data_IF_180411431889
#
_entry.id   IF_180411431889
#
_cell.length_a   1.000
_cell.length_b   1.000
_cell.length_c   1.000
_cell.angle_alpha   90.00
_cell.angle_beta   90.00
_cell.angle_gamma   90.00
#
_symmetry.space_group_name_H-M   'P 1'
#
loop_
_entity.id
_entity.type
_entity.pdbx_description
1 polymer ?
#
# COMPACT_ATOMS: atom_id res chain seq x y z
N UNK A 1 0.68 5.55 -28.47
CA UNK A 1 -0.46 5.76 -26.59
C UNK A 1 -0.70 4.18 -26.34
N UNK A 2 0.14 3.76 -25.18
CA UNK A 2 -0.12 2.87 -24.79
C UNK A 2 -1.28 2.49 -23.72
N UNK A 3 -2.23 1.61 -23.70
CA UNK A 3 -3.51 1.32 -22.82
C UNK A 3 -3.28 0.48 -22.03
N UNK A 4 -3.51 0.71 -20.32
CA UNK A 4 -3.46 0.00 -19.49
C UNK A 4 -4.64 -0.24 -18.66
N UNK A 5 -4.91 -1.68 -18.24
CA UNK A 5 -6.15 -1.99 -17.21
C UNK A 5 -5.44 -0.89 -15.74
N UNK A 6 -6.00 -0.48 -14.75
CA UNK A 6 -6.39 -0.01 -13.37
C UNK A 6 -5.33 -1.02 -12.40
N UNK A 7 -5.46 -1.98 -12.88
CA UNK A 7 -4.92 -3.21 -12.01
C UNK A 7 -3.49 -3.04 -12.41
N UNK A 8 -3.12 -3.16 -13.80
CA UNK A 8 -1.47 -3.05 -14.39
C UNK A 8 -0.73 -1.82 -13.80
N UNK A 9 -1.89 -0.85 -13.94
CA UNK A 9 -0.98 0.65 -13.78
C UNK A 9 -0.56 0.48 -12.02
N UNK A 10 -1.93 -0.33 -11.37
CA UNK A 10 -1.41 -0.25 -9.81
C UNK A 10 -0.21 -1.21 -9.32
N UNK A 11 -0.16 -2.02 -10.20
CA UNK A 11 0.93 -2.93 -9.92
C UNK A 11 2.34 -2.69 -10.03
N UNK A 12 2.50 -2.16 -11.44
CA UNK A 12 3.84 -0.84 -11.59
C UNK A 12 4.02 0.09 -10.69
N UNK A 13 2.89 0.65 -10.01
CA UNK A 13 2.92 1.86 -9.06
C UNK A 13 3.69 0.79 -7.63
N UNK A 14 2.76 -0.20 -7.31
CA UNK A 14 3.41 -0.89 -5.98
C UNK A 14 5.03 -1.57 -6.40
N UNK A 15 5.27 -2.15 -7.51
CA UNK A 15 7.03 -2.55 -7.79
C UNK A 15 7.66 -1.49 -7.46
N UNK A 16 7.14 0.04 -8.27
CA UNK A 16 8.54 1.22 -8.10
C UNK A 16 7.97 1.33 -6.74
N UNK A 17 7.64 1.50 -5.93
CA UNK A 17 7.56 1.69 -4.22
C UNK A 17 8.09 0.33 -3.93
N UNK A 18 8.18 -0.88 -3.85
CA UNK A 18 9.40 -1.76 -3.28
C UNK A 18 10.79 -1.34 -3.55
N UNK A 19 10.90 -0.81 -4.67
CA UNK A 19 12.36 -0.31 -5.11
C UNK A 19 12.85 0.51 -4.72
N UNK A 20 12.29 1.71 -4.12
CA UNK A 20 12.26 2.97 -3.47
C UNK A 20 12.61 2.87 -2.26
N UNK A 21 11.92 2.09 -1.30
CA UNK A 21 12.27 1.80 -0.27
C UNK A 21 13.03 1.26 0.82
N UNK A 22 14.19 0.15 -0.21
CA UNK A 22 15.25 0.21 0.41
C UNK A 22 16.64 1.30 0.33
N UNK A 23 16.27 2.29 -0.97
CA UNK A 23 16.89 3.44 -1.17
C UNK A 23 17.08 4.51 0.20
N UNK A 24 15.65 4.73 1.01
CA UNK A 24 15.15 5.17 2.13
C UNK A 24 14.59 6.42 1.08
N UNK A 25 14.24 6.32 0.25
CA UNK A 25 13.29 7.09 -1.10
C UNK A 25 11.77 6.48 -0.24
N UNK A 26 11.52 7.06 1.28
CA UNK A 26 10.34 6.94 1.62
C UNK A 26 8.81 7.67 0.83
N UNK A 27 9.40 8.85 0.96
CA UNK A 27 8.36 10.14 0.56
C UNK A 27 7.53 9.12 -0.93
N UNK A 28 8.15 9.00 -1.64
CA UNK A 28 8.12 8.40 -3.13
C UNK A 28 7.72 7.53 -2.88
N UNK A 29 7.99 5.57 -2.36
CA UNK A 29 7.54 4.77 -2.07
C UNK A 29 6.10 4.66 -1.28
N UNK A 30 5.98 6.04 -0.18
CA UNK A 30 4.57 6.15 0.13
C UNK A 30 3.72 6.60 -1.21
N UNK A 31 4.08 7.77 -1.99
CA UNK A 31 3.25 7.63 -2.75
C UNK A 31 2.80 6.96 -3.69
N UNK A 32 3.60 6.08 -4.14
CA UNK A 32 3.15 5.19 -4.94
C UNK A 32 2.80 3.43 -4.35
N UNK A 33 2.83 3.72 -3.02
CA UNK A 33 2.26 2.44 -2.67
C UNK A 33 0.89 3.25 -2.28
N UNK A 34 0.74 4.00 -1.94
CA UNK A 34 -0.53 4.64 -1.25
C UNK A 34 -1.76 4.97 -2.45
N UNK A 35 -1.12 5.19 -4.12
CA UNK A 35 -1.78 5.22 -5.31
C UNK A 35 -2.03 3.58 -5.11
N UNK A 36 -1.29 2.84 -5.40
CA UNK A 36 -1.72 1.76 -5.66
C UNK A 36 -2.54 0.71 -4.62
N UNK A 37 -2.13 1.34 -3.47
CA UNK A 37 -3.61 0.59 -2.62
C UNK A 37 -4.92 1.41 -2.34
N UNK A 38 -4.93 2.20 -3.19
CA UNK A 38 -6.64 2.72 -3.26
C UNK A 38 -6.93 2.46 -4.27
N UNK A 39 -6.34 2.10 -5.56
CA UNK A 39 -6.74 1.46 -6.60
C UNK A 39 -7.14 -0.07 -6.13
N UNK A 40 -6.12 -0.94 -5.58
CA UNK A 40 -6.79 -2.29 -5.00
C UNK A 40 -7.73 -2.26 -4.47
N UNK A 41 -8.08 -1.39 -3.47
CA UNK A 41 -9.16 -1.15 -2.50
C UNK A 41 -10.32 -0.62 -3.19
N UNK A 42 -10.11 -0.23 -4.40
CA UNK A 42 -11.45 -0.15 -5.25
C UNK A 42 -11.84 -1.00 -5.67
N UNK A 43 -11.14 -1.58 -6.42
CA UNK A 43 -11.29 -2.93 -7.23
C UNK A 43 -11.93 -4.10 -5.81
N UNK A 44 -11.24 -3.99 -5.34
CA UNK A 44 -12.08 -5.10 -4.13
C UNK A 44 -13.54 -4.76 -3.80
N UNK A 45 -13.80 -3.44 -3.88
CA UNK A 45 -15.06 -3.09 -3.76
C UNK A 45 -15.85 -3.36 -4.45
N UNK A 46 -15.54 -2.77 -5.77
CA UNK A 46 -16.34 -2.99 -6.71
C UNK A 46 -16.57 -4.92 -7.32
N UNK A 47 -15.85 -5.35 -6.83
CA UNK A 47 -16.09 -7.17 -6.84
C UNK A 47 -16.86 -7.42 -5.61
N UNK A 48 -17.06 -6.46 -4.52
CA UNK A 48 -17.82 -7.04 -3.20
C UNK A 48 -17.07 -8.14 -2.46
N UNK A 49 -15.96 -8.12 -2.28
CA UNK A 49 -14.75 -9.07 -1.85
C UNK A 49 -14.40 -8.57 -0.86
N UNK A 50 -14.44 -6.77 -0.45
CA UNK A 50 -14.43 -6.21 1.03
C UNK A 50 -12.58 -6.28 0.78
N UNK A 51 -11.99 -5.26 0.93
CA UNK A 51 -10.61 -4.64 1.41
C UNK A 51 -9.98 -5.82 2.38
N UNK A 52 -8.28 -5.17 2.36
CA UNK A 52 -7.56 -6.06 3.30
C UNK A 52 -7.85 -5.25 4.87
N UNK A 53 -8.05 -3.78 4.59
CA UNK A 53 -8.12 -2.82 5.77
C UNK A 53 -9.46 -3.11 6.19
N UNK A 54 -10.61 -3.76 5.34
CA UNK A 54 -12.15 -3.57 6.07
C UNK A 54 -11.68 -5.29 7.48
N UNK A 55 -11.06 -6.10 6.75
CA UNK A 55 -10.83 -7.43 7.65
C UNK A 55 -9.90 -7.06 8.34
N UNK A 56 -9.03 -6.71 8.46
CA UNK A 56 -8.21 -6.18 9.62
C UNK A 56 -8.90 -5.22 10.96
N UNK A 57 -9.38 -4.28 10.53
CA UNK A 57 -10.33 -3.78 11.39
C UNK A 57 -11.54 -4.42 11.76
N UNK A 58 -12.46 -5.57 11.39
CA UNK A 58 -13.20 -6.56 11.56
C UNK A 58 -12.64 -7.53 12.74
N UNK A 59 -11.46 -7.91 12.30
CA UNK A 59 -10.87 -8.79 13.20
C UNK A 59 -9.74 -8.29 14.02
N UNK A 60 -9.82 -6.76 14.62
CA UNK A 60 -9.47 -6.38 15.80
C UNK A 60 -10.09 -5.10 16.47
N UNK A 61 -10.95 -5.35 16.15
CA UNK A 61 -12.75 -4.48 16.65
C UNK A 61 -12.10 -3.13 16.83
N UNK A 62 -11.88 -2.53 15.73
CA UNK A 62 -11.62 -1.19 14.98
C UNK A 62 -12.24 -0.75 13.89
N UNK A 63 -13.08 1.17 14.00
CA UNK A 63 -13.62 0.91 13.07
C UNK A 63 -12.52 1.21 11.81
N UNK A 64 -13.34 0.55 10.59
CA UNK A 64 -12.71 0.44 9.01
C UNK A 64 -12.21 2.06 9.14
N UNK A 65 -12.89 3.51 9.50
CA UNK A 65 -12.08 4.67 8.97
C UNK A 65 -11.07 4.67 10.06
N UNK A 66 -11.25 4.24 11.38
CA UNK A 66 -9.51 4.63 12.34
C UNK A 66 -8.54 4.04 11.65
N UNK A 67 -8.53 2.65 11.06
CA UNK A 67 -7.52 1.80 10.07
C UNK A 67 -7.37 2.34 9.89
N UNK A 68 -7.83 2.90 8.61
CA UNK A 68 -7.57 3.56 6.92
C UNK A 68 -7.05 5.13 7.36
N UNK A 69 -7.23 5.60 8.28
CA UNK A 69 -6.52 6.74 8.23
C UNK A 69 -5.62 6.83 8.92
N UNK A 70 -4.48 5.58 9.98
CA UNK A 70 -3.60 5.06 10.36
C UNK A 70 -2.44 4.70 9.46
N UNK A 71 -3.41 4.15 8.04
CA UNK A 71 -2.47 3.39 7.04
C UNK A 71 -1.77 4.40 6.08
N UNK A 72 -3.01 5.35 5.66
CA UNK A 72 -2.68 6.48 4.61
C UNK A 72 -3.09 7.58 4.94
N UNK A 73 -2.67 8.25 6.49
CA UNK A 73 -2.65 9.02 6.77
C UNK A 73 -1.64 10.27 5.92
N UNK A 74 -0.06 9.75 6.08
CA UNK A 74 0.55 10.38 5.22
C UNK A 74 0.50 10.54 3.75
N UNK A 75 0.13 9.52 3.05
CA UNK A 75 -0.50 9.53 1.65
C UNK A 75 -1.04 10.42 1.78
N UNK A 76 -2.57 10.91 2.70
CA UNK A 76 -3.56 11.72 2.13
C UNK A 76 -3.29 13.20 2.59
N UNK A 77 -2.03 13.06 3.11
CA UNK A 77 -1.62 14.40 3.66
C UNK A 77 -0.62 15.36 2.60
N UNK A 78 -0.05 14.40 1.99
CA UNK A 78 0.64 14.97 0.69
C UNK A 78 -0.47 15.28 -0.21
N UNK A 79 -1.25 14.45 -0.65
CA UNK A 79 -2.46 14.71 -1.76
C UNK A 79 -3.14 15.09 -1.86
N UNK A 80 -3.63 16.39 -0.24
CA UNK A 80 -4.37 17.47 -0.17
C UNK A 80 -3.94 18.65 0.25
N UNK A 81 -2.64 19.13 -0.21
CA UNK A 81 -2.25 19.72 -0.30
C UNK A 81 -2.59 21.37 -0.32
N UNK A 82 -3.80 21.18 -1.10
CA UNK A 82 -5.15 22.28 -1.73
C UNK A 82 -5.50 22.59 -0.13
N UNK A 83 -5.80 21.69 0.94
CA UNK A 83 -6.79 21.73 2.05
C UNK A 83 -5.85 22.35 3.04
N UNK A 84 -4.41 22.23 3.11
CA UNK A 84 -3.45 22.77 3.89
C UNK A 84 -2.33 23.19 3.37
N UNK A 85 -1.88 24.04 2.19
CA UNK A 85 -0.74 24.41 1.82
C UNK A 85 0.98 24.14 2.42
N UNK A 86 0.52 24.48 3.34
CA UNK A 86 1.71 25.46 4.54
C UNK A 86 2.38 23.63 5.93
N UNK A 87 1.12 23.06 5.65
CA UNK A 87 1.48 21.79 6.28
C UNK A 87 2.59 21.16 6.72
N UNK A 88 3.00 20.47 7.26
CA UNK A 88 4.39 19.64 6.93
C UNK A 88 4.10 17.85 7.16
N UNK A 89 5.07 17.57 6.00
CA UNK A 89 4.55 16.01 6.36
C UNK A 89 5.49 15.57 6.68
N UNK A 90 5.74 14.38 7.97
CA UNK A 90 6.81 13.43 8.28
C UNK A 90 6.49 12.17 7.75
N UNK A 91 7.28 11.71 6.99
CA UNK A 91 7.18 10.07 6.35
C UNK A 91 8.61 9.39 7.05
N UNK A 92 8.05 8.24 8.08
CA UNK A 92 8.71 7.12 8.42
C UNK A 92 9.19 6.32 7.54
N UNK A 93 9.91 5.20 7.80
CA UNK A 93 10.14 3.83 6.88
C UNK A 93 8.59 2.67 7.31
N UNK A 94 7.89 2.88 8.18
CA UNK A 94 6.92 2.46 8.71
C UNK A 94 5.12 2.88 7.53
N UNK A 95 5.31 4.00 7.44
CA UNK A 95 4.01 4.09 6.27
C UNK A 95 4.39 3.64 5.04
N UNK A 96 5.15 4.04 4.07
CA UNK A 96 5.46 2.53 2.81
C UNK A 96 5.17 1.52 3.24
N UNK A 97 5.88 1.17 4.33
CA UNK A 97 5.57 -0.67 5.14
C UNK A 97 4.56 -1.17 4.83
N UNK A 98 3.04 0.12 5.75
CA UNK A 98 1.92 -0.38 6.02
C UNK A 98 1.42 -0.02 4.17
N UNK A 99 1.50 0.61 3.97
CA UNK A 99 1.00 0.61 2.42
C UNK A 99 1.21 -0.20 1.78
N UNK A 100 2.70 -1.04 1.20
CA UNK A 100 3.11 -1.93 0.71
C UNK A 100 2.64 -3.25 1.28
N UNK A 101 2.39 -3.43 2.02
CA UNK A 101 1.99 -4.93 2.84
C UNK A 101 0.33 -4.92 2.56
N UNK A 102 -0.64 -3.81 2.79
CA UNK A 102 -2.07 -3.45 3.02
C UNK A 102 -2.19 -3.80 1.09
N UNK A 103 -1.74 -2.81 0.25
CA UNK A 103 -1.53 -3.15 -1.21
C UNK A 103 -1.64 -4.98 -1.99
N UNK A 104 -0.32 -5.23 -1.38
CA UNK A 104 -0.09 -6.45 -1.54
C UNK A 104 -1.00 -7.56 -1.33
N UNK A 105 -1.56 -7.25 -0.20
CA UNK A 105 -2.62 -8.60 0.08
C UNK A 105 -3.90 -7.76 -0.18
N UNK A 106 -4.48 -6.96 -0.61
CA UNK A 106 -5.31 -7.24 -1.73
C UNK A 106 -5.16 -7.11 -2.79
N UNK A 107 -3.94 -7.30 -3.39
CA UNK A 107 -3.97 -7.66 -5.02
C UNK A 107 -3.61 -9.34 -4.98
N UNK A 108 -3.26 -9.93 -3.95
CA UNK A 108 -3.96 -11.40 -4.06
C UNK A 108 -4.83 -11.73 -3.60
N UNK A 109 -6.05 -11.40 -2.69
CA UNK A 109 -6.87 -11.27 -2.80
C UNK A 109 -7.84 -10.95 -4.61
N UNK A 110 -7.76 -10.14 -4.93
CA UNK A 110 -8.08 -9.41 -6.37
C UNK A 110 -8.00 -11.14 -7.37
N UNK A 111 -6.97 -12.04 -6.74
CA UNK A 111 -6.70 -13.14 -7.50
C UNK A 111 -6.59 -12.86 -9.14
N UNK A 112 -5.63 -11.52 -9.43
CA UNK A 112 -4.48 -11.27 -10.37
C UNK A 112 -3.68 -11.87 -11.04
N UNK A 113 -3.88 -12.49 -12.46
CA UNK A 113 -3.34 -13.49 -12.97
C UNK A 113 -1.16 -12.79 -12.38
N UNK A 114 -1.02 -14.34 -11.89
CA UNK A 114 0.69 -13.79 -11.68
C UNK A 114 1.34 -13.90 -12.99
N UNK A 115 2.04 -12.51 -12.18
CA UNK A 115 3.68 -11.91 -13.27
C UNK A 115 4.79 -11.72 -12.14
N UNK A 116 5.73 -11.57 -13.19
CA UNK A 116 7.19 -11.40 -12.41
C UNK A 116 6.99 -10.17 -11.34
N UNK A 117 6.35 -8.99 -11.80
CA UNK A 117 6.10 -8.20 -11.26
C UNK A 117 5.86 -8.16 -9.35
N UNK A 118 4.01 -9.04 -9.98
CA UNK A 118 4.00 -9.65 -8.47
C UNK A 118 4.71 -10.49 -7.40
N UNK A 119 5.49 -11.30 -8.54
CA UNK A 119 6.67 -12.49 -7.84
C UNK A 119 7.54 -11.39 -6.69
N UNK A 120 8.19 -10.40 -7.34
CA UNK A 120 8.88 -9.43 -6.67
C UNK A 120 8.14 -8.82 -5.48
N UNK A 121 7.41 -8.26 -5.69
CA UNK A 121 6.27 -7.47 -4.97
C UNK A 121 6.18 -8.81 -3.43
N UNK A 122 5.64 -9.23 -3.47
CA UNK A 122 5.31 -10.66 -3.01
C UNK A 122 6.69 -11.38 -1.97
N UNK A 123 7.89 -11.53 -2.81
CA UNK A 123 9.20 -11.31 -2.30
C UNK A 123 9.77 -10.59 -0.95
N UNK A 124 9.33 -8.64 -1.63
CA UNK A 124 9.60 -8.01 -0.69
C UNK A 124 8.83 -8.25 0.70
N UNK A 125 7.66 -8.15 0.32
CA UNK A 125 6.71 -8.14 1.32
C UNK A 125 7.16 -9.22 2.67
N UNK A 126 7.42 -10.29 1.95
CA UNK A 126 7.78 -11.50 2.81
C UNK A 126 9.69 -10.64 3.99
N UNK A 127 10.02 -10.20 3.44
CA UNK A 127 11.85 -9.69 3.59
C UNK A 127 11.37 -8.84 5.07
N UNK A 128 9.86 -8.32 5.29
CA UNK A 128 9.68 -7.59 6.20
C UNK A 128 8.79 -8.39 7.24
N UNK A 129 9.01 -9.41 7.22
CA UNK A 129 8.12 -10.26 8.40
C UNK A 129 9.40 -11.17 9.17
N UNK A 130 10.77 -11.37 8.12
CA UNK A 130 11.98 -11.62 8.47
C UNK A 130 12.52 -10.75 9.24
N UNK A 131 13.00 -9.22 9.11
CA UNK A 131 13.03 -8.11 9.52
C UNK A 131 12.45 -8.29 11.16
N UNK A 132 11.28 -8.33 11.30
CA UNK A 132 10.48 -8.75 12.16
C UNK A 132 11.15 -9.62 13.23
N UNK A 133 11.46 -10.52 13.18
CA UNK A 133 12.07 -12.02 13.75
C UNK A 133 13.16 -11.55 14.00
N UNK A 134 14.15 -10.43 13.95
CA UNK A 134 15.23 -10.55 13.99
C UNK A 134 14.98 -9.12 14.85
N UNK A 135 14.27 -8.60 15.30
CA UNK A 135 14.51 -7.77 15.58
C UNK A 135 13.83 -7.68 17.45
N UNK A 136 12.79 -8.33 17.21
CA UNK A 136 11.87 -9.44 18.83
C UNK A 136 13.33 -10.23 19.32
N UNK A 137 14.78 -10.05 19.19
CA UNK A 137 15.54 -10.61 19.76
C UNK A 137 16.37 -9.77 20.03
#
# INVERSE_FOLDING_TARGET
MKTHSKSEAAVVALLKATHCYPNAVWILSTILAGAAQQVFRDLCEARGIGSTIEMVSASLGYRTSDVHNLVVGSYNGMKHADRDPTSLVSVSPAEPQALIVMAAADLIRLNIPYSTAIGEILKFTKSFETEKLTWGK
#
